data_IF_397890055126
#
_entry.id   IF_397890055126
#
_cell.length_a   1.000
_cell.length_b   1.000
_cell.length_c   1.000
_cell.angle_alpha   90.00
_cell.angle_beta   90.00
_cell.angle_gamma   90.00
#
_symmetry.space_group_name_H-M   'P 1'
#
loop_
_entity.id
_entity.type
_entity.pdbx_description
1 polymer ?
#
# COMPACT_ATOMS: atom_id res chain seq x y z
N UNK A 1 48.53 -36.55 14.56
CA UNK A 1 48.18 -36.41 13.72
C UNK A 1 47.02 -36.00 13.27
N UNK A 2 46.45 -35.13 12.59
CA UNK A 2 45.17 -34.32 12.40
C UNK A 2 44.20 -35.08 11.89
N UNK A 3 43.22 -34.14 12.25
CA UNK A 3 41.60 -34.80 12.66
C UNK A 3 41.37 -34.24 11.29
N UNK A 4 40.07 -34.70 10.53
CA UNK A 4 39.11 -34.39 9.27
C UNK A 4 38.18 -34.80 9.35
N UNK A 5 37.27 -33.77 10.04
CA UNK A 5 35.24 -33.79 9.67
C UNK A 5 35.52 -32.97 8.35
N UNK A 6 34.82 -33.62 7.69
CA UNK A 6 34.31 -32.58 6.09
C UNK A 6 33.44 -31.95 7.20
N UNK A 7 33.38 -30.63 7.05
CA UNK A 7 31.91 -29.57 7.25
C UNK A 7 31.25 -29.43 5.91
N UNK A 8 30.46 -29.83 5.95
CA UNK A 8 29.08 -29.51 4.60
C UNK A 8 29.03 -28.02 5.28
N UNK A 9 29.69 -27.39 4.04
CA UNK A 9 28.69 -25.52 3.62
C UNK A 9 27.79 -25.73 3.12
N UNK A 10 26.70 -25.93 4.18
CA UNK A 10 25.00 -25.35 3.52
C UNK A 10 26.03 -24.08 2.54
N UNK A 11 25.52 -23.96 1.66
CA UNK A 11 25.37 -22.59 0.74
C UNK A 11 24.07 -22.38 1.15
N UNK A 12 23.70 -20.64 1.41
CA UNK A 12 22.35 -20.37 0.71
C UNK A 12 22.42 -19.31 2.19
N UNK A 13 23.33 -17.75 2.05
CA UNK A 13 22.56 -16.69 2.20
C UNK A 13 22.21 -16.32 1.09
N UNK A 14 20.66 -16.62 1.36
CA UNK A 14 19.96 -16.10 0.33
C UNK A 14 19.37 -14.97 1.69
N UNK A 15 20.10 -13.86 1.98
CA UNK A 15 20.20 -12.42 2.79
C UNK A 15 18.54 -11.58 1.47
N UNK A 16 17.57 -11.94 1.69
CA UNK A 16 17.14 -11.40 1.64
C UNK A 16 16.70 -9.77 1.38
N UNK A 17 17.26 -9.21 0.52
CA UNK A 17 17.67 -7.81 0.92
C UNK A 17 16.36 -7.29 0.37
N UNK A 18 15.12 -7.11 1.43
CA UNK A 18 14.75 -6.06 1.14
C UNK A 18 14.52 -4.54 0.31
N UNK A 19 14.60 -4.76 -0.71
CA UNK A 19 15.14 -3.95 -1.95
C UNK A 19 14.68 -2.19 -1.15
N UNK A 20 15.51 -1.18 -1.44
CA UNK A 20 15.43 -0.12 -0.53
C UNK A 20 14.04 0.71 -1.56
N UNK A 21 13.85 0.31 -2.76
CA UNK A 21 13.19 0.62 -3.51
C UNK A 21 11.94 1.92 -3.55
N UNK A 22 11.62 1.80 -2.41
CA UNK A 22 10.25 2.34 -1.94
C UNK A 22 10.62 3.12 -0.81
N UNK A 23 12.10 3.43 -0.16
CA UNK A 23 12.27 3.92 0.94
C UNK A 23 13.25 5.46 0.03
N UNK A 24 13.20 5.19 -1.52
CA UNK A 24 14.12 6.19 -2.39
C UNK A 24 13.36 7.90 -2.49
N UNK A 25 13.03 9.19 -1.67
CA UNK A 25 13.56 9.60 -2.28
C UNK A 25 12.13 10.40 -3.29
N UNK A 26 10.77 10.07 -3.32
CA UNK A 26 10.01 10.88 -4.18
C UNK A 26 10.02 11.73 -2.93
N UNK A 27 9.79 13.33 -3.38
CA UNK A 27 9.57 14.57 -2.58
C UNK A 27 7.87 14.22 -1.86
N UNK A 28 8.25 14.61 -0.98
CA UNK A 28 7.14 14.24 0.58
C UNK A 28 5.72 15.50 0.54
N UNK A 29 6.00 16.14 -0.62
CA UNK A 29 4.88 17.59 -1.04
C UNK A 29 3.96 17.02 -1.59
N UNK A 30 3.65 15.57 -2.33
CA UNK A 30 3.03 15.63 -3.53
C UNK A 30 1.49 14.97 -3.23
N UNK A 31 0.87 15.22 -3.45
CA UNK A 31 -0.72 15.04 -3.58
C UNK A 31 -1.04 13.83 -4.18
N UNK A 32 -0.85 12.79 -3.30
CA UNK A 32 -1.75 11.62 -4.57
C UNK A 32 -3.17 11.61 -4.42
N UNK A 33 -3.58 11.03 -5.69
CA UNK A 33 -5.53 10.95 -5.89
C UNK A 33 -5.60 9.30 -5.79
N UNK A 34 -6.13 9.09 -4.59
CA UNK A 34 -6.67 7.39 -4.92
C UNK A 34 -8.15 7.13 -5.11
N UNK A 35 -8.87 6.93 -6.32
CA UNK A 35 -9.96 6.30 -6.80
C UNK A 35 -10.38 4.85 -6.31
N UNK A 36 -11.28 4.64 -6.31
CA UNK A 36 -12.06 3.58 -6.06
C UNK A 36 -12.77 3.17 -6.55
N UNK A 37 -12.87 1.54 -7.54
CA UNK A 37 -13.96 1.14 -8.61
C UNK A 37 -14.35 0.02 -8.02
N UNK A 38 -15.33 -0.53 -9.32
CA UNK A 38 -15.76 -1.61 -8.56
C UNK A 38 -16.06 -2.67 -7.40
N UNK A 39 -16.87 -1.81 -6.64
CA UNK A 39 -16.77 -1.97 -5.07
C UNK A 39 -18.07 -3.07 -5.06
N UNK A 40 -17.61 -3.99 -4.37
CA UNK A 40 -18.25 -5.04 -4.26
C UNK A 40 -18.29 -5.92 -2.21
N UNK A 41 -19.01 -6.47 -1.93
CA UNK A 41 -18.89 -7.29 -1.32
C UNK A 41 -17.83 -8.08 -0.94
N UNK A 42 -17.06 -8.38 -0.23
CA UNK A 42 -16.02 -9.67 -0.01
C UNK A 42 -16.35 -11.22 -0.79
N UNK A 43 -17.71 -11.51 0.12
CA UNK A 43 -18.37 -12.51 -0.32
C UNK A 43 -18.86 -12.38 -1.60
N UNK A 44 -18.43 -11.73 -2.79
CA UNK A 44 -18.64 -11.71 -4.08
C UNK A 44 -20.05 -10.93 -4.36
N UNK A 45 -20.73 -11.42 -3.34
CA UNK A 45 -22.28 -10.31 -3.47
C UNK A 45 -22.08 -8.58 -3.80
N UNK A 46 -23.43 -8.06 -4.71
CA UNK A 46 -23.11 -6.51 -4.82
C UNK A 46 -23.23 -5.60 -3.67
N UNK A 47 -22.43 -4.82 -3.90
CA UNK A 47 -22.62 -4.24 -2.19
C UNK A 47 -23.80 -3.43 -2.27
N UNK A 48 -24.27 -3.62 -0.46
CA UNK A 48 -25.34 -3.15 -0.22
C UNK A 48 -25.51 -1.45 0.03
N UNK A 49 -24.07 -1.07 -0.22
CA UNK A 49 -24.25 0.17 0.38
C UNK A 49 -23.36 0.83 1.75
N UNK A 50 -22.50 -0.65 1.66
CA UNK A 50 -21.39 -0.28 2.75
C UNK A 50 -20.12 0.20 2.45
N UNK A 51 -19.81 -0.49 1.08
CA UNK A 51 -18.59 -0.07 0.73
C UNK A 51 -18.67 1.18 -0.04
N UNK A 52 -19.79 1.55 -1.06
CA UNK A 52 -20.37 2.82 -1.64
C UNK A 52 -19.83 4.14 -0.49
N UNK A 53 -20.32 3.91 0.91
CA UNK A 53 -20.12 4.69 1.94
C UNK A 53 -18.64 4.92 2.59
N UNK A 54 -18.27 3.65 2.07
CA UNK A 54 -16.21 4.07 2.55
C UNK A 54 -15.43 4.56 1.39
N UNK A 55 -15.82 4.17 0.13
CA UNK A 55 -14.61 3.98 -0.60
C UNK A 55 -15.37 4.94 -1.90
N UNK A 56 -16.77 5.02 -1.74
CA UNK A 56 -16.87 5.65 -3.68
C UNK A 56 -16.47 6.91 -3.96
N UNK A 57 -16.26 7.98 -2.81
CA UNK A 57 -15.87 9.33 -2.74
C UNK A 57 -14.24 9.56 -3.82
N UNK A 58 -13.95 8.41 -3.44
CA UNK A 58 -12.06 8.46 -3.52
C UNK A 58 -11.25 9.30 -2.44
N UNK A 59 -9.91 9.50 -2.30
CA UNK A 59 -9.55 10.53 -1.26
C UNK A 59 -8.12 10.92 -2.13
N UNK A 60 -8.08 12.29 -1.81
CA UNK A 60 -7.04 12.93 -2.12
C UNK A 60 -6.04 12.87 -0.89
N UNK A 61 -4.63 12.60 -0.65
CA UNK A 61 -4.24 12.51 0.70
C UNK A 61 -2.41 13.03 0.45
N UNK A 62 -1.57 13.94 1.37
CA UNK A 62 -0.32 13.71 1.55
C UNK A 62 0.19 13.15 3.08
N UNK A 63 1.56 13.19 2.66
CA UNK A 63 2.32 12.62 3.33
C UNK A 63 2.99 13.07 4.50
N UNK A 64 3.01 12.90 5.50
CA UNK A 64 2.63 13.71 7.19
C UNK A 64 4.27 13.06 7.46
N UNK A 65 5.06 12.49 6.89
CA UNK A 65 6.51 11.64 7.64
C UNK A 65 5.83 10.46 8.13
N UNK A 66 6.64 10.10 9.26
CA UNK A 66 6.99 9.17 10.15
C UNK A 66 6.45 8.60 11.00
N UNK A 67 5.42 7.91 11.99
CA UNK A 67 5.10 7.91 13.71
C UNK A 67 6.17 7.53 14.08
N UNK A 68 5.88 7.39 15.60
CA UNK A 68 6.69 7.01 16.31
C UNK A 68 7.55 5.57 16.25
N UNK A 69 6.53 4.77 15.86
CA UNK A 69 7.15 3.38 15.61
C UNK A 69 7.94 3.42 14.05
N UNK A 70 7.93 4.51 13.23
CA UNK A 70 8.54 4.54 11.95
C UNK A 70 7.86 4.11 10.48
N UNK A 71 6.30 3.76 10.56
CA UNK A 71 5.22 3.53 9.83
C UNK A 71 4.79 5.03 9.03
N UNK A 72 4.70 4.80 7.59
CA UNK A 72 4.71 6.14 7.65
C UNK A 72 2.87 6.58 7.40
N UNK A 73 2.89 7.91 7.66
CA UNK A 73 1.39 8.70 7.86
C UNK A 73 0.98 9.18 6.52
N UNK A 74 -0.04 9.55 6.48
CA UNK A 74 -0.86 9.85 5.21
C UNK A 74 -2.51 10.46 5.90
N UNK A 75 -2.82 11.99 5.65
CA UNK A 75 -3.29 12.43 5.93
C UNK A 75 -4.66 13.06 4.70
N UNK A 76 -5.45 12.38 4.81
CA UNK A 76 -6.56 12.89 3.54
C UNK A 76 -7.47 13.75 3.43
N UNK A 77 -7.35 14.72 2.49
CA UNK A 77 -8.46 15.73 2.25
C UNK A 77 -9.75 16.10 3.15
N UNK A 78 -10.40 14.66 3.36
CA UNK A 78 -10.99 14.11 3.86
C UNK A 78 -11.08 14.05 5.50
N UNK A 79 -9.73 13.88 6.07
CA UNK A 79 -9.49 13.88 7.27
C UNK A 79 -9.63 12.42 7.99
N UNK A 80 -9.53 11.41 6.75
CA UNK A 80 -9.00 10.22 7.02
C UNK A 80 -7.64 10.29 7.41
N UNK A 81 -7.44 9.37 8.62
CA UNK A 81 -6.32 8.76 9.09
C UNK A 81 -5.78 7.82 8.54
N UNK A 82 -4.67 7.37 7.93
CA UNK A 82 -4.44 6.33 7.37
C UNK A 82 -2.43 6.39 7.24
N UNK A 83 -2.86 5.24 8.21
CA UNK A 83 -1.32 4.61 8.40
C UNK A 83 -0.67 3.55 7.50
N UNK A 84 0.01 3.84 6.83
CA UNK A 84 0.70 2.24 6.55
C UNK A 84 1.88 1.73 6.77
N UNK A 85 1.49 0.36 7.59
CA UNK A 85 1.61 -0.49 8.29
C UNK A 85 2.65 -1.36 7.78
N UNK A 86 2.56 -1.91 6.68
CA UNK A 86 3.21 -2.76 5.87
C UNK A 86 3.28 -2.32 4.35
N UNK A 87 4.62 -2.64 3.63
CA UNK A 87 5.00 -2.49 2.24
C UNK A 87 5.63 -3.24 1.34
N UNK A 88 5.10 -4.13 1.02
CA UNK A 88 6.87 -5.04 0.62
C UNK A 88 6.04 -4.82 -1.56
N UNK A 89 7.50 -5.12 -2.01
CA UNK A 89 7.40 -4.78 -3.38
C UNK A 89 8.61 -5.38 -4.22
N UNK A 90 8.33 -5.26 -5.13
CA UNK A 90 9.48 -6.17 -6.58
C UNK A 90 9.39 -5.22 -6.99
N UNK A 91 10.75 -4.74 -7.88
CA UNK A 91 10.93 -3.86 -9.22
C UNK A 91 11.57 -4.63 -10.13
N UNK A 92 11.54 -4.11 -11.53
CA UNK A 92 12.53 -4.96 -12.03
C UNK A 92 11.91 -5.09 -13.44
N UNK A 93 12.92 -4.57 -14.53
CA UNK A 93 12.42 -4.42 -16.25
C UNK A 93 11.93 -3.40 -16.52
N UNK A 94 11.93 -2.36 -15.42
CA UNK A 94 11.20 -0.82 -15.98
C UNK A 94 9.42 -0.75 -15.06
N UNK A 95 9.48 -2.06 -14.21
CA UNK A 95 7.92 -2.37 -13.99
C UNK A 95 7.76 -2.72 -12.11
N UNK A 96 7.36 -2.28 -11.77
CA UNK A 96 6.90 -2.86 -10.13
C UNK A 96 5.54 -3.15 -9.75
N UNK A 97 6.01 -4.11 -8.43
CA UNK A 97 4.35 -4.77 -8.34
C UNK A 97 4.68 -4.24 -6.46
N UNK A 98 3.54 -3.59 -6.20
CA UNK A 98 3.75 -3.36 -4.49
C UNK A 98 2.69 -4.42 -3.44
N UNK A 99 2.37 -4.74 -2.56
CA UNK A 99 1.76 -5.02 -1.74
C UNK A 99 1.90 -3.97 -0.46
N UNK A 100 0.83 -3.50 -0.15
CA UNK A 100 0.21 -2.46 1.06
C UNK A 100 -0.62 -3.16 1.66
N UNK A 101 -0.39 -2.83 3.44
CA UNK A 101 -1.47 -3.24 4.74
C UNK A 101 -2.08 -1.47 4.83
N UNK A 102 -2.77 -1.02 5.24
CA UNK A 102 -3.05 0.29 5.51
C UNK A 102 -4.13 0.09 6.99
N UNK A 103 -4.12 0.93 7.53
CA UNK A 103 -5.04 0.77 8.39
C UNK A 103 -5.87 2.58 8.08
N UNK A 104 -6.87 2.34 8.21
CA UNK A 104 -8.05 3.66 7.73
C UNK A 104 -8.74 3.68 8.99
N UNK A 105 -8.77 4.90 9.57
CA UNK A 105 -9.97 5.67 10.39
C UNK A 105 -11.06 6.14 9.56
N UNK A 106 -12.18 6.00 9.06
CA UNK A 106 -13.07 6.64 8.62
C UNK A 106 -13.66 7.54 9.66
N UNK A 107 -13.86 9.31 9.22
CA UNK A 107 -14.50 9.67 10.06
C UNK A 107 -15.92 9.63 10.33
N UNK A 108 -16.27 9.22 9.63
CA UNK A 108 -17.80 8.75 9.56
C UNK A 108 -18.54 7.34 10.11
N UNK A 109 -17.26 7.02 10.90
CA UNK A 109 -17.40 5.68 11.66
C UNK A 109 -17.94 6.00 12.59
N UNK A 110 -18.87 5.68 13.10
CA UNK A 110 -19.52 5.96 14.90
C UNK A 110 -18.67 5.26 15.84
N UNK A 111 -17.49 4.30 15.59
CA UNK A 111 -16.59 3.76 16.72
C UNK A 111 -15.26 4.47 16.30
N UNK A 112 -15.22 5.42 15.16
CA UNK A 112 -13.68 5.48 14.39
C UNK A 112 -12.56 4.46 14.36
N UNK A 113 -12.92 2.79 14.23
CA UNK A 113 -12.48 1.75 14.72
C UNK A 113 -11.54 1.94 13.58
N UNK A 114 -10.16 1.80 13.33
CA UNK A 114 -9.50 1.18 12.39
C UNK A 114 -9.78 0.51 11.89
N UNK A 115 -9.80 0.27 10.09
CA UNK A 115 -10.07 -0.76 9.54
C UNK A 115 -8.89 -1.31 8.59
N UNK A 116 -8.45 -2.32 8.27
CA UNK A 116 -7.09 -3.15 7.96
C UNK A 116 -7.38 -2.94 6.54
N UNK A 117 -6.74 -2.57 5.61
CA UNK A 117 -7.04 -2.27 4.49
C UNK A 117 -5.90 -3.07 3.71
N UNK A 118 -5.68 -4.34 2.61
CA UNK A 118 -4.90 -4.77 1.93
C UNK A 118 -4.98 -4.63 0.70
N UNK A 119 -4.08 -4.05 -0.13
CA UNK A 119 -3.51 -3.95 -1.42
C UNK A 119 -2.90 -4.43 -1.89
N UNK A 120 -3.04 -5.12 -3.43
CA UNK A 120 -2.02 -5.35 -4.71
C UNK A 120 -2.25 -3.85 -5.70
N UNK A 121 -0.71 -3.85 -6.42
CA UNK A 121 -0.79 -2.93 -6.87
C UNK A 121 0.24 -2.73 -8.20
N UNK A 122 0.40 -2.61 -8.96
CA UNK A 122 1.14 -2.77 -10.01
C UNK A 122 1.59 -1.26 -11.41
N UNK A 123 2.59 -0.92 -11.75
CA UNK A 123 3.12 -0.01 -12.28
C UNK A 123 3.94 0.36 -13.25
N UNK A 124 4.52 1.20 -13.71
CA UNK A 124 5.19 0.84 -14.46
C UNK A 124 6.79 2.52 -13.94
N UNK A 125 7.59 2.13 -13.64
CA UNK A 125 8.69 3.13 -12.97
C UNK A 125 8.68 4.37 -13.71
N UNK A 126 8.25 5.37 -12.63
CA UNK A 126 8.03 6.87 -12.49
C UNK A 126 6.72 7.10 -14.00
N UNK A 127 6.07 6.58 -14.29
CA UNK A 127 4.56 6.43 -14.49
C UNK A 127 3.46 6.64 -13.36
N UNK A 128 2.05 7.45 -14.08
CA UNK A 128 0.77 7.58 -12.88
C UNK A 128 0.28 7.22 -14.09
N UNK A 129 -0.71 6.68 -13.89
CA UNK A 129 -1.20 5.67 -12.50
C UNK A 129 -1.04 4.89 -12.51
N UNK A 130 -0.78 3.95 -10.96
CA UNK A 130 -0.23 2.84 -10.64
C UNK A 130 -1.77 2.62 -10.61
N UNK A 131 -2.38 0.97 -10.62
CA UNK A 131 -3.61 0.02 -10.67
C UNK A 131 -3.45 -0.83 -9.78
N UNK A 132 -4.51 -1.48 -9.31
CA UNK A 132 -4.44 -2.81 -8.75
C UNK A 132 -5.68 -2.94 -7.83
N UNK A 133 -5.72 -3.62 -7.23
CA UNK A 133 -7.05 -4.31 -6.51
C UNK A 133 -6.76 -4.00 -4.67
N UNK A 134 -7.76 -3.90 -4.09
CA UNK A 134 -8.09 -3.86 -2.19
C UNK A 134 -9.09 -4.39 -1.83
N UNK A 135 -8.76 -5.01 -0.78
CA UNK A 135 -9.67 -6.17 0.11
C UNK A 135 -9.56 -5.21 1.81
N UNK A 136 -10.90 -5.03 2.34
CA UNK A 136 -10.86 -4.87 3.87
C UNK A 136 -11.23 -5.84 4.56
N UNK A 137 -11.63 -6.81 4.26
CA UNK A 137 -12.68 -8.18 4.80
C UNK A 137 -13.67 -7.95 4.29
N UNK A 138 -14.17 -6.58 4.27
CA UNK A 138 -15.70 -6.66 4.01
C UNK A 138 -16.09 -6.45 2.88
N UNK A 139 -15.14 -5.39 2.50
CA UNK A 139 -15.50 -4.61 0.77
C UNK A 139 -14.34 -5.28 -0.31
N UNK A 140 -14.58 -5.35 -1.30
CA UNK A 140 -13.18 -5.34 -2.17
C UNK A 140 -13.80 -4.99 -3.67
N UNK A 141 -12.19 -4.35 -4.10
CA UNK A 141 -12.53 -3.71 -5.78
C UNK A 141 -10.98 -3.31 -6.14
N UNK A 142 -11.20 -2.29 -7.27
CA UNK A 142 -10.40 -1.77 -7.95
C UNK A 142 -9.95 -0.54 -7.66
N UNK A 143 -8.46 -0.41 -7.20
CA UNK A 143 -7.98 1.02 -6.48
C UNK A 143 -6.98 1.54 -7.86
N UNK A 144 -7.14 2.74 -7.89
CA UNK A 144 -6.34 3.56 -8.99
C UNK A 144 -5.51 4.62 -8.24
N UNK A 145 -4.25 4.75 -8.02
CA UNK A 145 -3.69 5.75 -7.70
C UNK A 145 -2.74 6.42 -8.69
N UNK A 146 -3.10 8.02 -8.11
CA UNK A 146 -2.37 9.23 -9.37
C UNK A 146 -1.36 9.84 -8.27
N UNK A 147 -0.24 9.57 -8.81
CA UNK A 147 0.78 10.60 -7.71
C UNK A 147 1.12 11.97 -8.32
N UNK A 148 0.84 12.97 -7.83
CA UNK A 148 1.51 13.96 -8.59
C UNK A 148 3.21 14.06 -9.03
N UNK A 149 2.60 14.19 -10.31
CA UNK A 149 4.41 13.69 -10.92
C UNK A 149 4.93 15.25 -11.12
N UNK A 150 5.70 15.44 -10.31
CA UNK A 150 6.62 16.67 -10.61
C UNK A 150 7.15 16.54 -11.84
N UNK A 151 6.15 17.44 -13.39
CA UNK A 151 6.93 17.56 -14.33
C UNK A 151 8.09 17.78 -14.21
N UNK A 152 8.73 17.73 -14.76
CA UNK A 152 10.42 18.19 -14.53
C UNK A 152 10.56 19.25 -15.20
#
# INVERSE_FOLDING_TARGET
MKKTTAAVAGLGLLGLAISPVLADNHDTTGKTTVEFSELSLVSGQPDDGTCKTRYSDGYSAVHKGKNADGHQQVESEKGHDILITETDGTVGEGIFTVTNTYEIVFPDSEDKAPVEVTMFASGVSGESPVVGVFSDGTCRGHITIHDATDKS
#
